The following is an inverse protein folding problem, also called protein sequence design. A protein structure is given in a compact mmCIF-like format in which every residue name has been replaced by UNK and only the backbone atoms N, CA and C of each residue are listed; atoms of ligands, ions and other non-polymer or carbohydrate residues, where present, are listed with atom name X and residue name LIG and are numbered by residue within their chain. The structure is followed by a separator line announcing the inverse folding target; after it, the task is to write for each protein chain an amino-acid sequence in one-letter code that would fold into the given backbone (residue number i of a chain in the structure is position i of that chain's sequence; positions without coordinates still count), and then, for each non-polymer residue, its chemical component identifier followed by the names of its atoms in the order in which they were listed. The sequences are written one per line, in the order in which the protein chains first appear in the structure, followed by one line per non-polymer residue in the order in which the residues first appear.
data_IF_292177213915
#
_entry.id   IF_292177213915
#
_cell.length_a   1.000
_cell.length_b   1.000
_cell.length_c   1.000
_cell.angle_alpha   90.00
_cell.angle_beta   90.00
_cell.angle_gamma   90.00
#
_symmetry.space_group_name_H-M   'P 1'
#
loop_
_entity.id
_entity.type
_entity.pdbx_description
1 polymer ?
#
# COMPACT_ATOMS: atom_id res chain seq x y z
N UNK A 1 68.65 2.10 23.55
CA UNK A 1 68.74 0.35 23.17
C UNK A 1 67.87 0.04 22.94
N UNK A 2 67.65 -0.73 22.02
CA UNK A 2 66.54 -2.02 21.19
C UNK A 2 64.90 -1.33 21.11
N UNK A 3 64.30 -0.81 20.34
CA UNK A 3 63.33 -0.89 19.59
C UNK A 3 62.66 -2.47 19.25
N UNK A 4 61.33 -2.49 20.25
CA UNK A 4 60.51 -4.27 19.51
C UNK A 4 59.36 -3.66 19.23
N UNK A 5 59.09 -3.70 17.80
CA UNK A 5 58.27 -3.11 16.82
C UNK A 5 57.49 -4.32 17.28
N UNK A 6 56.29 -4.27 17.93
CA UNK A 6 55.03 -5.20 17.52
C UNK A 6 53.96 -5.22 16.26
N UNK A 7 54.90 -6.45 15.20
CA UNK A 7 54.00 -6.53 13.86
C UNK A 7 52.39 -6.63 14.38
N UNK A 8 51.12 -6.27 14.18
CA UNK A 8 49.97 -7.37 14.33
C UNK A 8 49.44 -7.53 13.11
N UNK A 9 49.64 -9.13 13.25
CA UNK A 9 49.06 -9.85 11.83
C UNK A 9 47.57 -9.81 12.14
N UNK A 10 46.84 -9.14 11.35
CA UNK A 10 45.45 -9.55 11.37
C UNK A 10 45.08 -10.97 10.68
N UNK A 11 44.85 -11.81 11.58
CA UNK A 11 44.20 -12.83 10.85
C UNK A 11 42.89 -12.93 10.30
N UNK A 12 42.80 -13.20 8.60
CA UNK A 12 41.65 -13.12 8.30
C UNK A 12 41.14 -14.58 8.50
N UNK A 13 39.97 -15.26 9.61
CA UNK A 13 39.66 -16.04 9.43
C UNK A 13 38.71 -16.52 8.36
N UNK A 14 39.00 -17.19 7.28
CA UNK A 14 38.24 -17.90 6.47
C UNK A 14 37.82 -19.26 7.16
N UNK A 15 36.72 -19.24 7.42
CA UNK A 15 35.97 -19.91 7.98
C UNK A 15 35.69 -20.91 6.84
N UNK A 16 36.33 -22.05 7.21
CA UNK A 16 36.17 -22.93 6.08
C UNK A 16 34.92 -23.94 6.44
N UNK A 17 33.97 -24.21 5.93
CA UNK A 17 32.66 -24.91 5.90
C UNK A 17 33.08 -26.60 5.74
N UNK A 18 34.12 -26.97 6.42
CA UNK A 18 34.02 -28.80 6.21
C UNK A 18 33.46 -29.70 7.57
N UNK A 19 32.42 -30.02 7.09
CA UNK A 19 31.82 -31.19 7.82
C UNK A 19 31.41 -30.96 9.10
N UNK A 20 30.30 -30.52 9.78
CA UNK A 20 29.56 -30.77 10.77
C UNK A 20 28.21 -30.37 9.69
N UNK A 21 27.05 -31.63 9.71
CA UNK A 21 25.50 -31.29 9.24
C UNK A 21 24.82 -30.15 9.76
N UNK A 22 25.34 -29.11 9.67
CA UNK A 22 24.65 -28.03 9.67
C UNK A 22 24.49 -26.82 8.39
N UNK A 23 23.36 -27.08 7.76
CA UNK A 23 22.98 -26.13 6.85
C UNK A 23 24.03 -24.93 6.65
N UNK A 24 25.23 -24.27 6.24
CA UNK A 24 25.11 -22.98 6.05
C UNK A 24 23.56 -22.38 5.67
N UNK A 25 23.29 -21.26 6.59
CA UNK A 25 22.34 -20.44 6.50
C UNK A 25 22.67 -19.86 4.90
N UNK A 26 21.96 -20.29 3.89
CA UNK A 26 21.67 -20.14 2.74
C UNK A 26 21.21 -18.52 3.04
N UNK A 27 22.21 -17.53 1.95
CA UNK A 27 21.74 -16.03 2.13
C UNK A 27 20.57 -15.56 1.43
N UNK A 28 19.33 -15.47 1.55
CA UNK A 28 18.42 -14.76 0.51
C UNK A 28 18.62 -13.76 -0.47
N UNK A 29 18.15 -14.52 -1.60
CA UNK A 29 18.51 -13.34 -2.80
C UNK A 29 17.46 -13.66 -4.26
N UNK A 30 17.08 -12.20 -4.70
CA UNK A 30 16.42 -12.02 -5.35
C UNK A 30 16.65 -12.96 -6.80
N UNK A 31 15.95 -13.20 -7.22
CA UNK A 31 16.04 -13.81 -8.47
C UNK A 31 13.84 -13.45 -9.18
N UNK A 32 14.44 -13.51 -10.40
CA UNK A 32 13.88 -13.34 -11.65
C UNK A 32 12.45 -14.54 -11.84
N UNK A 33 11.03 -14.83 -11.59
CA UNK A 33 10.05 -15.84 -11.71
C UNK A 33 10.09 -15.70 -13.02
N UNK A 34 9.12 -16.68 -13.48
CA UNK A 34 8.94 -17.02 -14.55
C UNK A 34 7.00 -16.40 -15.11
N UNK A 35 6.37 -16.06 -14.67
CA UNK A 35 5.26 -15.26 -14.74
C UNK A 35 3.99 -16.19 -15.70
N UNK A 36 4.37 -16.61 -16.88
CA UNK A 36 3.60 -16.86 -17.82
C UNK A 36 2.52 -15.56 -18.61
N UNK A 37 3.11 -14.56 -18.06
CA UNK A 37 2.09 -13.47 -18.10
C UNK A 37 2.96 -12.49 -18.94
N UNK A 38 2.23 -11.79 -20.03
CA UNK A 38 2.77 -10.54 -20.40
C UNK A 38 1.92 -9.14 -20.27
N UNK A 39 0.76 -9.24 -18.88
CA UNK A 39 0.24 -8.32 -19.09
C UNK A 39 1.27 -7.34 -17.69
N UNK A 40 1.06 -6.28 -17.22
CA UNK A 40 1.40 -5.48 -16.28
C UNK A 40 0.55 -6.01 -14.93
N UNK A 41 1.93 -6.73 -14.17
CA UNK A 41 1.12 -6.99 -12.23
C UNK A 41 1.05 -5.65 -11.58
N UNK A 42 -0.20 -5.99 -10.99
CA UNK A 42 -0.22 -4.24 -10.32
C UNK A 42 0.64 -4.70 -8.94
N UNK A 43 -0.38 -5.86 -8.62
CA UNK A 43 -0.17 -6.04 -6.94
C UNK A 43 0.24 -7.69 -6.32
N UNK A 44 0.76 -7.84 -5.34
CA UNK A 44 0.44 -9.37 -5.12
C UNK A 44 1.04 -9.08 -3.32
N UNK A 45 -0.03 -10.25 -3.26
CA UNK A 45 -0.47 -10.73 -1.85
C UNK A 45 -0.27 -12.19 -1.39
N UNK A 46 -0.04 -12.53 -0.19
CA UNK A 46 -0.03 -14.19 0.23
C UNK A 46 -0.66 -14.37 1.31
N UNK A 47 -0.69 -15.46 1.22
CA UNK A 47 -1.78 -15.88 2.40
C UNK A 47 -0.85 -17.34 3.26
N UNK A 48 0.52 -17.41 2.50
CA UNK A 48 1.89 -17.96 3.66
C UNK A 48 2.71 -17.85 2.62
N UNK A 49 4.24 -18.37 3.00
CA UNK A 49 5.49 -18.18 2.13
C UNK A 49 5.03 -18.68 0.83
N UNK A 50 4.11 -19.88 0.75
CA UNK A 50 4.29 -21.08 -0.48
C UNK A 50 2.91 -20.37 -0.98
N UNK A 51 2.17 -19.89 -0.34
CA UNK A 51 0.79 -19.14 -1.78
C UNK A 51 0.57 -17.98 -1.69
N UNK A 52 0.91 -17.41 -2.91
CA UNK A 52 0.64 -16.42 -2.83
C UNK A 52 -0.32 -16.07 -4.69
N UNK A 53 -0.81 -14.77 -4.35
CA UNK A 53 -1.55 -14.02 -5.47
C UNK A 53 -0.85 -12.30 -6.01
N UNK A 54 -0.69 -12.72 -7.41
CA UNK A 54 -0.37 -12.39 -8.35
C UNK A 54 -1.50 -11.38 -9.22
N UNK A 55 -1.91 -10.33 -9.13
CA UNK A 55 -2.95 -9.24 -9.91
C UNK A 55 -2.72 -8.65 -11.01
N UNK A 56 -3.16 -8.63 -11.87
CA UNK A 56 -2.88 -7.17 -12.89
C UNK A 56 -4.16 -6.83 -13.99
N UNK A 57 -3.29 -6.15 -14.90
CA UNK A 57 -4.39 -5.76 -15.94
C UNK A 57 -5.36 -6.77 -16.81
N UNK A 58 -6.42 -6.78 -17.11
CA UNK A 58 -6.91 -7.60 -18.19
C UNK A 58 -7.76 -8.46 -17.78
N UNK A 59 -7.41 -8.03 -16.13
CA UNK A 59 -8.20 -9.35 -15.15
C UNK A 59 -7.35 -10.76 -15.20
N UNK A 60 -6.40 -10.25 -14.83
CA UNK A 60 -4.92 -11.07 -14.50
C UNK A 60 -4.76 -11.21 -13.39
N UNK A 61 -5.10 -12.75 -12.97
CA UNK A 61 -4.99 -13.72 -11.96
C UNK A 61 -3.96 -14.38 -11.69
N UNK A 62 -2.77 -14.35 -11.06
CA UNK A 62 -1.83 -15.57 -10.59
C UNK A 62 -1.44 -16.07 -9.28
N UNK A 63 -1.73 -17.43 -9.60
CA UNK A 63 -1.48 -17.97 -8.15
C UNK A 63 0.05 -19.18 -8.37
N UNK A 64 0.72 -19.02 -7.10
CA UNK A 64 1.41 -20.14 -6.78
C UNK A 64 1.69 -20.65 -5.68
N UNK A 65 1.47 -21.63 -5.47
CA UNK A 65 1.34 -22.91 -4.14
C UNK A 65 3.07 -23.63 -3.65
N UNK A 66 3.81 -23.18 -4.54
CA UNK A 66 5.08 -23.60 -4.03
C UNK A 66 6.45 -22.61 -4.03
N UNK A 67 6.24 -21.35 -3.55
CA UNK A 67 6.55 -20.40 -3.02
C UNK A 67 7.33 -19.79 -4.38
N UNK A 68 6.72 -19.51 -4.94
CA UNK A 68 6.97 -18.73 -6.39
C UNK A 68 8.09 -19.72 -7.32
N UNK A 69 8.07 -20.72 -7.21
CA UNK A 69 8.76 -21.49 -8.13
C UNK A 69 8.07 -21.62 -9.53
N UNK A 70 6.81 -22.05 -9.10
CA UNK A 70 5.73 -21.32 -10.28
C UNK A 70 4.94 -21.19 -10.80
N UNK A 71 4.45 -20.26 -11.05
CA UNK A 71 3.21 -19.17 -11.23
C UNK A 71 2.03 -19.90 -12.83
N UNK A 72 0.94 -19.69 -12.04
CA UNK A 72 -0.14 -20.24 -12.88
C UNK A 72 -1.61 -19.72 -13.25
N UNK A 73 -2.03 -19.31 -13.95
CA UNK A 73 -3.39 -18.45 -14.10
C UNK A 73 -4.49 -18.91 -13.13
N UNK A 74 -5.33 -17.95 -12.58
CA UNK A 74 -6.54 -18.53 -12.12
C UNK A 74 -7.99 -18.09 -12.62
N UNK A 75 -8.22 -18.77 -12.84
CA UNK A 75 -10.01 -17.79 -12.84
C UNK A 75 -10.86 -16.90 -12.15
N UNK A 76 -10.71 -15.75 -12.14
CA UNK A 76 -11.76 -14.52 -11.81
C UNK A 76 -12.61 -13.86 -12.86
N UNK A 77 -13.75 -13.81 -13.09
CA UNK A 77 -14.99 -14.27 -13.72
C UNK A 77 -15.24 -12.40 -14.69
N UNK A 78 -13.52 -11.58 -14.35
CA UNK A 78 -13.92 -10.74 -14.64
C UNK A 78 -12.36 -10.10 -16.02
N UNK A 79 -12.63 -9.03 -16.31
CA UNK A 79 -11.38 -8.64 -17.65
C UNK A 79 -11.42 -7.25 -17.03
N UNK A 80 -12.05 -6.52 -16.34
CA UNK A 80 -11.63 -5.55 -15.63
C UNK A 80 -10.28 -5.30 -15.06
N UNK A 81 -9.18 -4.20 -15.06
CA UNK A 81 -8.04 -4.57 -14.24
C UNK A 81 -8.05 -4.73 -12.67
N UNK A 82 -7.27 -5.78 -12.05
CA UNK A 82 -7.23 -6.34 -10.37
C UNK A 82 -5.84 -5.23 -10.24
N UNK A 83 -6.25 -4.46 -9.30
CA UNK A 83 -5.34 -3.31 -9.15
C UNK A 83 -4.79 -3.81 -7.35
N UNK A 84 -5.21 -4.29 -6.61
CA UNK A 84 -4.85 -4.39 -5.28
C UNK A 84 -5.53 -5.72 -4.59
N UNK A 85 -4.38 -6.47 -3.92
CA UNK A 85 -4.67 -8.19 -3.26
C UNK A 85 -4.04 -8.02 -1.66
N UNK A 86 -5.31 -7.95 -1.15
CA UNK A 86 -5.00 -8.21 0.51
C UNK A 86 -5.18 -9.59 0.80
N UNK A 87 -4.21 -10.27 1.36
CA UNK A 87 -4.60 -11.71 1.91
C UNK A 87 -4.63 -11.55 3.56
N UNK A 88 -5.39 -12.33 4.23
CA UNK A 88 -5.25 -12.19 5.46
C UNK A 88 -5.92 -14.03 6.14
N UNK A 89 -5.28 -14.01 7.38
CA UNK A 89 -5.24 -15.94 7.77
C UNK A 89 -4.85 -16.63 6.26
N UNK A 90 -5.08 -17.88 7.05
CA UNK A 90 -4.75 -19.07 6.07
C UNK A 90 -5.98 -19.14 4.77
N UNK A 91 -6.91 -18.49 4.50
CA UNK A 91 -7.84 -19.01 3.21
C UNK A 91 -7.86 -17.61 2.44
N UNK A 92 -8.16 -16.49 2.97
CA UNK A 92 -9.16 -15.19 2.86
C UNK A 92 -7.98 -14.19 2.30
N UNK A 93 -8.65 -14.21 0.80
CA UNK A 93 -7.90 -12.82 -0.38
C UNK A 93 -9.12 -12.07 -0.60
N UNK A 94 -8.55 -10.44 -0.85
CA UNK A 94 -9.99 -9.32 -1.09
C UNK A 94 -9.02 -9.02 -2.18
N UNK A 95 -9.77 -8.84 -3.43
CA UNK A 95 -9.01 -8.22 -4.65
C UNK A 95 -9.92 -7.31 -5.52
N UNK A 96 -9.10 -6.13 -5.70
CA UNK A 96 -9.67 -5.00 -6.24
C UNK A 96 -9.92 -5.04 -7.45
N UNK A 97 -10.78 -5.52 -8.42
CA UNK A 97 -11.16 -4.85 -9.73
C UNK A 97 -12.09 -3.51 -9.75
N UNK A 98 -11.06 -2.83 -10.58
CA UNK A 98 -11.65 -1.30 -10.83
C UNK A 98 -12.82 -0.86 -11.53
N UNK A 99 -14.02 -0.54 -11.91
CA UNK A 99 -13.73 0.65 -10.73
C UNK A 99 -14.35 0.51 -9.06
N UNK A 100 -15.06 -0.60 -9.23
CA UNK A 100 -15.84 -0.32 -7.88
C UNK A 100 -16.29 -1.90 -7.32
N UNK A 101 -15.89 -2.99 -7.40
CA UNK A 101 -15.87 -4.76 -6.94
C UNK A 101 -14.75 -5.00 -6.31
N UNK A 102 -15.28 -5.59 -5.23
CA UNK A 102 -14.01 -6.40 -4.85
C UNK A 102 -14.11 -7.71 -4.65
N UNK A 103 -13.54 -8.67 -5.45
CA UNK A 103 -13.40 -10.26 -5.60
C UNK A 103 -13.19 -10.45 -3.75
N UNK A 104 -13.66 -11.84 -3.20
CA UNK A 104 -13.27 -12.26 -2.23
C UNK A 104 -13.31 -13.65 -2.64
N UNK A 105 -12.30 -14.31 -2.35
CA UNK A 105 -11.82 -15.72 -1.50
C UNK A 105 -11.75 -16.05 0.25
N UNK A 106 -12.30 -17.16 0.44
CA UNK A 106 -12.24 -17.39 1.77
C UNK A 106 -11.98 -19.13 1.46
N UNK A 107 -11.17 -19.64 0.72
CA UNK A 107 -10.85 -21.52 0.25
C UNK A 107 -9.66 -21.14 -0.76
N UNK A 108 -8.30 -20.05 0.10
CA UNK A 108 -7.35 -20.07 -0.88
C UNK A 108 -7.47 -19.86 -2.35
N UNK A 109 -8.59 -19.23 -2.50
CA UNK A 109 -8.17 -18.86 -4.00
C UNK A 109 -9.34 -19.67 -4.82
N UNK A 110 -9.87 -21.24 -4.52
CA UNK A 110 -10.68 -22.27 -5.11
C UNK A 110 -11.73 -21.72 -5.87
N UNK A 111 -12.44 -20.39 -5.08
CA UNK A 111 -13.40 -19.54 -5.28
C UNK A 111 -13.71 -18.28 -4.78
N UNK A 112 -14.00 -17.46 -6.06
CA UNK A 112 -14.20 -15.86 -5.90
C UNK A 112 -15.34 -15.51 -5.90
N UNK A 113 -15.85 -14.37 -5.41
CA UNK A 113 -17.17 -14.37 -5.13
C UNK A 113 -17.30 -12.75 -5.77
N UNK A 114 -17.78 -12.07 -6.41
CA UNK A 114 -17.72 -10.67 -6.70
C UNK A 114 -18.72 -9.46 -5.74
N UNK A 115 -18.19 -8.99 -4.83
CA UNK A 115 -18.82 -7.57 -3.99
C UNK A 115 -18.72 -6.77 -4.55
N UNK A 116 -19.83 -6.07 -5.04
CA UNK A 116 -19.91 -4.63 -6.18
C UNK A 116 -19.66 -3.73 -4.54
N UNK A 117 -18.85 -2.32 -4.93
CA UNK A 117 -19.32 -1.67 -3.95
C UNK A 117 -20.09 0.05 -4.35
N UNK A 118 -21.38 -0.21 -4.30
CA UNK A 118 -21.91 1.11 -4.41
C UNK A 118 -22.26 1.85 -3.61
N UNK A 119 -22.10 3.15 -3.88
CA UNK A 119 -22.31 4.47 -2.66
C UNK A 119 -23.61 4.80 -3.18
N UNK A 120 -25.00 4.78 -2.61
CA UNK A 120 -25.94 5.06 -2.13
C UNK A 120 -25.69 6.83 -1.37
N UNK A 121 -25.66 7.69 -1.49
CA UNK A 121 -25.98 9.05 -0.63
C UNK A 121 -26.87 9.40 -1.04
N UNK A 122 -27.83 9.79 -0.03
CA UNK A 122 -28.84 10.38 -0.47
C UNK A 122 -28.29 12.15 -0.66
N UNK A 123 -28.89 13.00 -1.28
CA UNK A 123 -28.62 14.22 -1.61
C UNK A 123 -27.87 14.29 -2.25
N UNK A 124 -26.66 13.86 -3.01
CA UNK A 124 -25.39 14.25 -3.92
C UNK A 124 -25.79 14.01 -5.12
N UNK A 125 -26.19 15.18 -5.56
CA UNK A 125 -26.25 14.86 -7.38
C UNK A 125 -24.71 15.61 -7.25
N UNK A 126 -23.97 15.35 -8.42
CA UNK A 126 -22.72 14.87 -8.53
C UNK A 126 -22.88 15.34 -10.12
N UNK A 127 -22.32 16.54 -10.41
CA UNK A 127 -22.47 16.97 -12.05
C UNK A 127 -22.44 15.79 -12.72
N UNK A 128 -22.89 15.01 -14.01
CA UNK A 128 -22.80 14.55 -14.68
C UNK A 128 -23.07 12.79 -14.04
N UNK A 129 -23.19 12.61 -13.39
CA UNK A 129 -23.96 11.10 -12.36
C UNK A 129 -24.84 11.52 -11.76
N UNK A 130 -25.73 10.49 -11.33
CA UNK A 130 -26.98 9.91 -10.51
C UNK A 130 -26.44 8.53 -9.49
N UNK A 131 -26.92 9.12 -7.96
CA UNK A 131 -27.10 7.78 -7.11
C UNK A 131 -27.60 6.85 -7.48
N UNK A 132 -27.38 5.77 -7.57
CA UNK A 132 -28.50 4.63 -7.69
C UNK A 132 -27.89 3.72 -9.11
N UNK A 133 -28.29 2.68 -9.30
CA UNK A 133 -28.24 1.41 -10.10
C UNK A 133 -28.66 1.64 -11.55
N UNK A 134 -29.75 2.48 -11.91
CA UNK A 134 -30.11 2.81 -13.12
C UNK A 134 -29.57 4.33 -13.62
N UNK A 135 -30.21 4.35 -15.01
CA UNK A 135 -29.31 5.41 -15.89
C UNK A 135 -30.41 6.10 -15.22
N UNK A 136 -30.58 7.70 -15.39
CA UNK A 136 -31.86 8.74 -15.36
C UNK A 136 -32.28 8.75 -17.07
N UNK A 137 -33.22 9.69 -16.69
CA UNK A 137 -34.02 9.89 -18.33
C UNK A 137 -33.01 11.12 -18.68
N UNK A 138 -32.24 11.67 -18.20
CA UNK A 138 -31.38 12.61 -18.51
C UNK A 138 -29.73 11.47 -19.47
N UNK A 139 -30.01 10.80 -19.32
CA UNK A 139 -28.87 9.87 -19.69
C UNK A 139 -27.53 10.16 -18.62
N UNK A 140 -27.91 10.45 -17.51
CA UNK A 140 -26.84 10.38 -16.75
C UNK A 140 -26.79 8.60 -15.99
N UNK A 141 -24.90 8.71 -15.71
CA UNK A 141 -24.53 6.99 -15.56
C UNK A 141 -24.43 7.10 -14.29
N UNK A 142 -24.34 6.04 -13.06
CA UNK A 142 -24.77 5.76 -12.03
C UNK A 142 -23.47 5.79 -11.60
N UNK A 143 -23.11 6.83 -10.02
CA UNK A 143 -21.76 6.98 -9.84
C UNK A 143 -20.49 5.89 -9.10
N UNK A 144 -20.08 5.36 -9.85
CA UNK A 144 -19.31 4.30 -9.34
C UNK A 144 -17.75 5.07 -8.10
N UNK A 145 -18.09 4.36 -7.35
CA UNK A 145 -16.55 4.41 -6.18
C UNK A 145 -15.31 4.15 -7.18
N UNK A 146 -14.44 5.09 -7.34
CA UNK A 146 -13.50 3.96 -7.57
C UNK A 146 -12.66 4.06 -6.40
N UNK A 147 -12.24 2.68 -6.40
CA UNK A 147 -11.15 1.97 -5.24
C UNK A 147 -10.10 1.76 -5.34
N UNK A 148 -9.12 2.66 -4.51
CA UNK A 148 -7.87 2.59 -4.60
C UNK A 148 -7.16 1.25 -3.86
N UNK A 149 -7.39 1.56 -2.86
CA UNK A 149 -6.61 0.41 -1.76
C UNK A 149 -7.28 -0.28 -0.84
N UNK A 150 -6.49 -1.65 -0.18
CA UNK A 150 -7.26 -2.45 0.86
C UNK A 150 -6.44 -3.02 1.73
N UNK A 151 -6.55 -2.74 2.81
CA UNK A 151 -6.18 -3.57 3.79
C UNK A 151 -6.68 -4.50 5.05
N UNK A 152 -6.72 -5.68 5.27
CA UNK A 152 -7.41 -6.65 6.06
C UNK A 152 -6.13 -7.05 6.51
N UNK A 153 -6.71 -6.70 8.27
CA UNK A 153 -6.00 -6.65 9.58
C UNK A 153 -6.83 -8.42 9.89
N UNK A 154 -7.37 -9.10 9.70
CA UNK A 154 -7.98 -10.38 9.85
C UNK A 154 -8.73 -11.10 8.46
N UNK A 155 -9.10 -11.56 8.34
CA UNK A 155 -9.68 -12.76 7.22
C UNK A 155 -11.28 -12.36 7.29
N UNK A 156 -11.93 -11.58 8.19
CA UNK A 156 -13.24 -10.85 8.42
C UNK A 156 -13.63 -9.81 8.28
N UNK A 157 -12.18 -8.88 8.49
CA UNK A 157 -12.38 -7.41 8.69
C UNK A 157 -11.17 -7.04 7.92
N UNK A 158 -12.16 -5.80 6.59
CA UNK A 158 -11.08 -5.12 5.91
C UNK A 158 -11.26 -3.54 5.66
N UNK A 159 -10.32 -3.04 5.75
CA UNK A 159 -10.84 -0.89 5.63
C UNK A 159 -10.47 -1.27 3.46
N UNK A 160 -11.27 -0.53 2.88
CA UNK A 160 -11.06 0.05 1.78
C UNK A 160 -11.37 1.24 1.40
N UNK A 161 -10.21 1.88 0.55
CA UNK A 161 -10.48 3.28 0.43
C UNK A 161 -10.95 3.33 -1.24
N UNK A 162 -11.57 4.58 -1.40
CA UNK A 162 -12.35 5.03 -2.49
C UNK A 162 -12.62 6.12 -2.78
N UNK A 163 -12.53 6.76 -4.06
CA UNK A 163 -12.68 8.08 -4.30
C UNK A 163 -13.98 8.23 -5.61
N UNK A 164 -14.90 9.20 -5.10
CA UNK A 164 -16.05 9.61 -6.19
C UNK A 164 -15.57 10.00 -7.39
N UNK A 165 -16.43 9.70 -8.00
CA UNK A 165 -15.64 9.52 -9.67
C UNK A 165 -16.35 11.46 -10.13
N UNK A 166 -15.42 12.14 -10.36
CA UNK A 166 -15.39 13.54 -10.72
C UNK A 166 -14.23 14.54 -9.60
N UNK A 167 -13.56 13.55 -8.82
CA UNK A 167 -13.32 13.58 -7.19
C UNK A 167 -11.93 14.57 -6.90
N UNK A 168 -11.04 15.80 -8.68
CA UNK A 168 -10.16 16.26 -8.64
C UNK A 168 -10.60 17.91 -8.54
N UNK A 169 -11.85 18.03 -8.44
CA UNK A 169 -12.17 19.34 -8.87
C UNK A 169 -12.28 20.07 -7.97
N UNK A 170 -11.17 21.36 -7.66
CA UNK A 170 -11.04 22.40 -7.51
C UNK A 170 -12.33 23.32 -7.20
N UNK A 171 -13.90 22.86 -6.89
CA UNK A 171 -14.52 23.91 -6.23
C UNK A 171 -14.87 23.16 -5.04
N UNK A 172 -15.21 24.85 -4.03
CA UNK A 172 -15.23 24.42 -2.42
C UNK A 172 -16.59 23.56 -2.04
N UNK A 173 -16.54 22.82 -1.67
CA UNK A 173 -17.75 21.48 -1.03
C UNK A 173 -18.39 22.08 -0.32
N UNK A 174 -19.31 22.79 -0.40
CA UNK A 174 -20.66 23.43 0.58
C UNK A 174 -20.52 22.29 1.74
N UNK A 175 -20.57 22.90 3.04
CA UNK A 175 -20.39 22.21 4.38
C UNK A 175 -21.74 20.86 4.03
N UNK A 176 -21.79 20.83 3.74
CA UNK A 176 -22.97 19.28 3.29
C UNK A 176 -22.23 18.28 2.12
N UNK A 177 -21.36 18.42 1.71
CA UNK A 177 -20.77 17.53 0.28
C UNK A 177 -19.66 16.80 0.73
N UNK A 178 -19.96 15.79 1.03
CA UNK A 178 -18.62 14.69 1.90
C UNK A 178 -17.80 15.07 0.78
N UNK A 179 -16.26 14.46 1.43
CA UNK A 179 -15.09 14.56 0.60
C UNK A 179 -15.27 13.69 -0.39
N UNK A 180 -14.17 14.07 -1.61
CA UNK A 180 -14.17 13.26 -2.62
C UNK A 180 -13.50 11.65 -2.35
N UNK A 181 -13.29 11.80 -0.96
CA UNK A 181 -12.87 10.29 -0.76
C UNK A 181 -13.86 9.60 0.34
N UNK A 182 -13.68 8.56 0.62
CA UNK A 182 -14.30 7.57 1.58
C UNK A 182 -13.84 5.98 1.77
N UNK A 183 -14.27 5.70 3.45
CA UNK A 183 -13.39 4.62 3.94
C UNK A 183 -14.25 3.87 4.12
N UNK A 184 -14.25 2.40 3.82
CA UNK A 184 -15.26 1.48 3.99
C UNK A 184 -14.71 0.11 4.74
N UNK A 185 -15.49 0.07 5.94
CA UNK A 185 -15.28 -0.95 6.30
C UNK A 185 -15.80 -2.74 6.73
N UNK A 186 -15.71 -3.76 5.90
CA UNK A 186 -16.13 -4.88 6.38
C UNK A 186 -15.78 -5.60 7.86
N UNK A 187 -16.81 -6.33 8.22
CA UNK A 187 -16.57 -7.30 9.25
C UNK A 187 -16.98 -8.55 9.14
N UNK A 188 -17.60 -8.91 8.15
CA UNK A 188 -18.09 -10.15 7.91
C UNK A 188 -17.54 -10.75 6.42
N UNK A 189 -16.07 -10.64 6.30
CA UNK A 189 -15.13 -10.81 5.59
C UNK A 189 -15.94 -10.83 3.62
N UNK A 190 -16.42 -9.09 3.37
CA UNK A 190 -16.48 -8.50 2.47
C UNK A 190 -17.86 -8.83 1.79
N UNK A 191 -18.70 -9.15 2.94
CA UNK A 191 -20.28 -9.64 2.78
C UNK A 191 -21.30 -8.32 2.94
N UNK A 192 -20.84 -7.53 3.76
CA UNK A 192 -21.31 -6.28 3.72
C UNK A 192 -20.14 -5.19 3.70
N UNK A 193 -20.49 -4.42 3.88
CA UNK A 193 -19.35 -3.14 3.77
C UNK A 193 -20.12 -1.47 4.40
N UNK A 194 -19.62 -0.97 5.74
CA UNK A 194 -20.13 0.13 5.65
C UNK A 194 -19.13 1.42 5.82
N UNK A 195 -20.08 2.48 5.15
CA UNK A 195 -18.79 3.59 5.20
C UNK A 195 -18.57 4.33 6.86
N UNK A 196 -17.33 4.39 6.78
CA UNK A 196 -16.71 4.62 7.87
C UNK A 196 -17.12 6.38 8.01
N UNK A 197 -17.09 7.00 9.29
CA UNK A 197 -16.76 8.98 9.14
C UNK A 197 -15.76 8.84 9.52
N UNK A 198 -14.98 9.93 8.58
CA UNK A 198 -13.90 10.57 8.81
C UNK A 198 -13.78 11.90 9.45
N UNK A 199 -13.09 12.35 10.45
CA UNK A 199 -12.91 13.29 10.80
C UNK A 199 -13.01 14.68 10.07
N UNK A 200 -13.58 15.53 9.57
CA UNK A 200 -13.73 16.57 9.15
C UNK A 200 -12.86 17.84 9.78
N UNK A 201 -11.79 18.19 8.62
CA UNK A 201 -10.71 19.12 8.83
C UNK A 201 -11.11 20.12 8.39
N UNK A 202 -10.48 21.32 9.36
CA UNK A 202 -10.62 22.72 8.53
C UNK A 202 -9.33 23.04 8.21
N UNK A 203 -8.85 23.24 6.85
CA UNK A 203 -7.84 23.49 6.27
C UNK A 203 -7.97 25.34 6.09
N UNK A 204 -6.94 25.70 6.75
CA UNK A 204 -6.89 26.98 6.59
C UNK A 204 -5.88 27.47 5.62
N UNK A 205 -6.59 28.32 4.68
CA UNK A 205 -5.48 28.76 3.53
C UNK A 205 -5.11 30.43 4.20
N UNK A 206 -4.01 30.42 5.09
CA UNK A 206 -3.19 31.23 5.33
C UNK A 206 -3.98 32.46 6.25
N UNK A 207 -5.12 32.85 5.74
CA UNK A 207 -5.85 33.74 6.70
C UNK A 207 -7.32 32.96 7.48
N UNK A 208 -7.30 31.86 7.31
CA UNK A 208 -8.11 31.24 8.15
C UNK A 208 -9.75 31.80 8.55
N UNK A 209 -9.82 32.76 7.45
CA UNK A 209 -11.50 33.59 7.11
C UNK A 209 -12.43 33.10 6.07
N UNK A 210 -11.81 31.81 5.22
CA UNK A 210 -12.54 31.43 4.08
C UNK A 210 -12.80 29.95 5.00
N UNK A 211 -13.75 29.61 5.26
CA UNK A 211 -14.45 28.41 6.01
C UNK A 211 -14.37 27.02 4.74
N UNK A 212 -13.77 27.12 4.37
CA UNK A 212 -13.42 25.98 2.79
C UNK A 212 -12.91 24.77 3.72
N UNK A 213 -14.72 24.01 3.58
CA UNK A 213 -13.95 22.03 3.60
C UNK A 213 -13.46 21.63 2.54
N UNK A 214 -12.16 21.03 2.92
CA UNK A 214 -11.51 20.00 1.50
C UNK A 214 -12.40 19.10 2.25
N UNK A 215 -12.53 18.10 1.76
CA UNK A 215 -12.58 16.44 1.53
C UNK A 215 -11.05 16.13 1.77
N UNK A 216 -10.75 15.40 2.69
CA UNK A 216 -9.24 14.46 2.28
C UNK A 216 -9.30 13.51 1.04
N UNK A 217 -8.73 13.57 0.23
CA UNK A 217 -8.35 13.04 -0.51
C UNK A 217 -7.60 11.48 -0.02
N UNK A 218 -8.08 10.21 0.32
CA UNK A 218 -7.34 9.06 0.69
C UNK A 218 -7.17 7.72 -0.39
N UNK A 219 -5.86 7.86 -0.44
CA UNK A 219 -5.30 7.17 -1.66
C UNK A 219 -4.92 5.88 -1.13
N UNK A 220 -4.64 5.41 -0.11
CA UNK A 220 -4.39 4.12 0.47
C UNK A 220 -4.77 3.65 2.09
N UNK A 221 -4.39 2.61 2.56
CA UNK A 221 -5.01 2.38 3.97
C UNK A 221 -3.98 1.11 4.24
N UNK A 222 -3.16 1.36 5.62
CA UNK A 222 -2.53 0.21 5.73
C UNK A 222 -2.62 -0.15 7.45
N UNK A 223 -2.80 -1.29 7.95
CA UNK A 223 -3.41 -1.73 9.55
C UNK A 223 -2.05 -2.77 9.39
N UNK A 224 -1.80 -2.57 10.90
CA UNK A 224 -0.60 -3.11 11.74
C UNK A 224 -1.37 -4.52 11.78
N UNK A 225 -0.63 -5.84 12.46
CA UNK A 225 -1.19 -7.05 12.64
C UNK A 225 -2.17 -7.10 13.67
N UNK A 226 -2.98 -7.66 14.05
CA UNK A 226 -3.98 -7.18 15.31
C UNK A 226 -3.46 -7.85 16.47
N UNK A 227 -3.75 -6.96 17.56
CA UNK A 227 -4.48 -5.84 17.80
C UNK A 227 -3.95 -4.30 17.62
N UNK A 228 -3.79 -4.48 16.19
CA UNK A 228 -2.99 -2.84 15.92
C UNK A 228 -4.23 -2.03 15.50
N UNK A 229 -3.60 -0.70 15.41
CA UNK A 229 -4.12 0.65 14.97
C UNK A 229 -3.92 0.06 13.32
N UNK A 230 -5.05 0.98 12.43
CA UNK A 230 -4.84 1.52 10.81
C UNK A 230 -4.72 2.71 10.50
N UNK A 231 -3.91 3.04 9.41
CA UNK A 231 -3.64 4.43 8.74
C UNK A 231 -4.21 4.92 7.80
N UNK A 232 -4.80 5.39 7.56
CA UNK A 232 -5.03 6.35 5.93
C UNK A 232 -4.55 7.31 5.50
N UNK A 233 -3.78 7.32 4.55
CA UNK A 233 -3.58 8.60 3.60
C UNK A 233 -3.45 8.65 2.96
N UNK A 234 -2.76 10.13 2.05
CA UNK A 234 -3.68 10.31 0.74
C UNK A 234 -2.84 12.14 0.60
N UNK A 235 -3.31 12.58 -0.76
CA UNK A 235 -2.67 13.80 -0.92
C UNK A 235 -3.95 14.78 -0.94
N UNK A 236 -3.61 15.94 -0.89
CA UNK A 236 -4.13 16.98 -0.55
C UNK A 236 -3.82 18.31 -1.46
N UNK A 237 -4.18 19.11 -2.66
CA UNK A 237 -4.16 20.26 -3.30
C UNK A 237 -4.66 21.35 -2.18
N UNK A 238 -3.65 22.47 -2.07
CA UNK A 238 -4.46 23.23 -0.73
C UNK A 238 -4.26 24.46 -1.62
N UNK A 239 -5.44 24.92 -2.75
CA UNK A 239 -5.28 26.22 -3.19
C UNK A 239 -4.96 26.54 -4.40
N UNK A 240 -4.37 28.03 -4.45
CA UNK A 240 -3.68 28.22 -5.76
C UNK A 240 -2.07 28.78 -5.10
N UNK A 241 -1.49 28.56 -4.21
CA UNK A 241 -0.39 28.16 -3.68
C UNK A 241 0.04 27.32 -3.45
N UNK A 242 1.50 26.68 -3.88
CA UNK A 242 1.79 25.36 -3.65
C UNK A 242 2.26 25.16 -2.32
N UNK A 243 1.03 24.45 -1.90
CA UNK A 243 1.10 24.08 -0.60
C UNK A 243 0.07 22.60 -0.70
N UNK A 244 1.06 21.40 -0.27
CA UNK A 244 0.35 19.72 -0.14
C UNK A 244 0.21 19.49 1.24
N UNK A 245 -1.20 19.15 1.68
CA UNK A 245 -1.36 18.85 2.72
C UNK A 245 -1.45 17.19 2.60
N UNK A 246 -0.85 16.45 3.77
CA UNK A 246 -0.91 14.78 4.13
C UNK A 246 -1.96 14.85 5.16
N UNK A 247 -3.51 14.70 4.37
CA UNK A 247 -4.52 13.81 5.89
C UNK A 247 -3.57 12.52 6.52
N UNK A 248 -3.51 12.49 7.35
CA UNK A 248 -3.52 11.29 8.30
C UNK A 248 -4.31 10.72 8.71
N UNK A 249 -5.21 9.79 8.79
CA UNK A 249 -6.34 9.36 9.44
C UNK A 249 -5.99 7.98 10.33
N UNK A 250 -5.98 7.73 11.93
CA UNK A 250 -5.54 6.73 12.18
C UNK A 250 -6.79 6.14 13.63
N UNK A 251 -7.27 4.66 13.26
CA UNK A 251 -7.57 4.41 14.20
C UNK A 251 -7.44 3.78 15.52
N UNK A 252 -7.41 3.62 16.83
CA UNK A 252 -6.26 3.04 17.88
C UNK A 252 -6.64 1.21 17.68
N UNK A 253 -8.07 1.05 17.43
CA UNK A 253 -8.32 0.12 17.57
C UNK A 253 -9.28 -0.55 16.08
N UNK A 254 -9.37 -1.58 16.11
CA UNK A 254 -10.38 -2.33 14.95
C UNK A 254 -11.92 -1.62 14.93
N UNK A 255 -12.09 -0.63 14.22
CA UNK A 255 -13.56 0.01 13.97
C UNK A 255 -13.84 1.28 15.38
N UNK A 256 -12.44 1.55 15.49
CA UNK A 256 -12.59 2.67 15.96
C UNK A 256 -13.01 3.56 15.03
N UNK A 257 -12.95 4.84 15.95
CA UNK A 257 -13.23 6.34 15.97
C UNK A 257 -11.81 6.37 14.87
N UNK A 258 -12.04 7.09 13.70
CA UNK A 258 -10.83 7.51 13.01
C UNK A 258 -10.93 9.03 13.48
N UNK A 259 -9.36 9.13 13.51
CA UNK A 259 -9.18 10.73 13.99
C UNK A 259 -8.04 11.17 13.13
N UNK A 260 -7.37 12.41 13.19
CA UNK A 260 -6.13 13.68 12.99
C UNK A 260 -5.27 12.69 13.04
N UNK A 261 -3.84 12.61 13.04
CA UNK A 261 -3.03 12.29 14.09
C UNK A 261 -2.60 14.00 14.23
N UNK A 262 -1.98 13.47 15.34
CA UNK A 262 -1.44 14.98 16.03
C UNK A 262 -0.06 15.41 15.46
N UNK A 263 0.07 15.94 14.81
CA UNK A 263 1.49 16.69 14.39
C UNK A 263 1.42 17.20 12.85
N UNK A 264 0.52 16.99 12.13
CA UNK A 264 0.24 18.32 11.23
C UNK A 264 -0.72 19.13 12.06
N UNK A 265 0.02 20.60 12.26
CA UNK A 265 -0.94 22.06 12.75
C UNK A 265 -1.48 22.57 11.27
N UNK A 266 -2.97 22.99 12.15
CA UNK A 266 -3.74 23.64 11.36
C UNK A 266 -3.35 24.74 10.38
N UNK A 267 -1.96 25.11 9.96
CA UNK A 267 -1.33 25.92 9.14
C UNK A 267 -0.91 25.56 7.79
N UNK A 268 -1.05 23.71 7.62
CA UNK A 268 -0.28 23.43 6.53
C UNK A 268 0.68 22.75 7.25
N UNK A 269 0.72 20.96 6.67
CA UNK A 269 1.81 20.37 7.06
C UNK A 269 2.34 20.78 5.76
N UNK A 270 3.72 21.31 5.78
CA UNK A 270 4.76 21.13 4.60
C UNK A 270 5.23 19.87 4.53
N UNK A 271 4.47 18.76 5.13
CA UNK A 271 4.43 17.26 4.82
C UNK A 271 4.27 16.42 3.93
N UNK A 272 5.37 15.85 2.91
CA UNK A 272 5.03 15.23 1.66
C UNK A 272 3.95 14.40 1.70
N UNK A 273 2.81 14.75 0.45
CA UNK A 273 2.21 13.57 0.09
C UNK A 273 2.36 11.99 0.06
N UNK A 274 1.91 11.37 1.04
CA UNK A 274 1.54 9.65 0.43
C UNK A 274 1.42 9.28 -0.18
N UNK A 275 1.75 8.23 -0.89
CA UNK A 275 1.05 7.52 -1.95
C UNK A 275 0.70 5.86 -1.62
N UNK A 276 1.33 5.11 -0.55
CA UNK A 276 1.46 4.32 0.06
C UNK A 276 1.98 3.88 1.26
N UNK A 277 1.60 2.75 2.09
CA UNK A 277 2.16 2.97 3.51
C UNK A 277 2.11 1.86 3.94
N UNK A 278 3.18 1.05 5.69
CA UNK A 278 2.56 -0.13 5.90
C UNK A 278 2.89 -0.07 6.99
N UNK A 279 1.88 -0.67 7.90
CA UNK A 279 2.30 -0.39 9.53
C UNK A 279 3.03 -1.79 9.96
N UNK A 280 4.23 -2.72 10.53
CA UNK A 280 4.53 -3.47 10.98
C UNK A 280 4.44 -3.72 12.59
N UNK A 281 3.42 -2.74 12.85
CA UNK A 281 3.53 -3.06 14.84
C UNK A 281 2.84 -2.06 14.62
N UNK A 282 2.13 -2.21 16.39
CA UNK A 282 0.73 -1.30 16.51
C UNK A 282 1.10 -0.25 16.48
N UNK A 283 2.89 0.29 17.39
CA UNK A 283 3.17 1.71 17.21
C UNK A 283 4.12 2.42 16.69
N UNK A 284 4.09 1.52 15.22
CA UNK A 284 5.10 2.21 14.09
C UNK A 284 4.11 1.78 12.56
N UNK A 285 4.27 2.80 12.11
CA UNK A 285 3.96 2.54 10.58
C UNK A 285 5.17 3.65 9.50
N UNK A 286 5.23 2.98 8.03
CA UNK A 286 5.57 3.80 7.40
C UNK A 286 5.31 4.06 5.90
N UNK A 287 5.46 5.43 5.52
CA UNK A 287 4.76 5.75 4.63
C UNK A 287 5.60 6.72 3.28
N UNK A 288 5.21 6.59 2.35
CA UNK A 288 6.38 6.51 0.96
C UNK A 288 5.65 7.60 0.31
N UNK A 289 6.41 8.84 -0.03
CA UNK A 289 5.98 10.00 -0.30
C UNK A 289 6.75 10.00 -2.22
N UNK A 290 6.04 10.48 -3.18
CA UNK A 290 6.43 10.27 -4.51
C UNK A 290 6.20 11.99 -4.54
N UNK A 291 5.99 12.84 -4.00
CA UNK A 291 5.49 13.95 -4.74
C UNK A 291 6.31 15.43 -4.22
N UNK A 292 7.86 14.88 -4.44
CA UNK A 292 8.66 15.79 -4.70
C UNK A 292 9.04 17.51 -5.07
N UNK A 293 8.62 18.23 -4.78
CA UNK A 293 8.22 19.56 -5.90
C UNK A 293 9.64 19.45 -6.38
N UNK A 294 11.26 19.10 -6.24
CA UNK A 294 12.04 19.22 -6.93
C UNK A 294 12.53 17.96 -7.67
N UNK A 295 11.94 17.07 -7.91
CA UNK A 295 12.08 15.72 -8.71
C UNK A 295 12.82 14.84 -8.02
N UNK A 296 13.41 15.27 -6.89
CA UNK A 296 14.35 14.61 -6.48
C UNK A 296 14.37 13.00 -5.60
N UNK A 297 13.01 11.90 -6.03
CA UNK A 297 12.46 11.11 -5.71
C UNK A 297 11.51 11.01 -4.60
N UNK A 298 11.40 9.73 -4.26
CA UNK A 298 10.67 9.50 -2.92
C UNK A 298 11.40 9.77 -1.67
N UNK A 299 10.40 9.91 -1.24
CA UNK A 299 11.11 10.05 0.52
C UNK A 299 10.00 8.93 1.72
N UNK A 300 10.45 8.62 2.32
CA UNK A 300 10.13 7.54 3.69
C UNK A 300 9.71 7.93 5.10
N UNK A 301 8.91 8.69 5.43
CA UNK A 301 8.64 9.24 6.60
C UNK A 301 8.15 8.41 7.83
N UNK A 302 8.31 7.63 8.76
CA UNK A 302 8.23 6.65 9.92
C UNK A 302 7.75 7.37 10.79
N UNK A 303 6.12 6.79 11.25
CA UNK A 303 5.69 7.44 12.30
C UNK A 303 5.42 6.75 13.55
N UNK A 304 5.30 6.82 14.53
CA UNK A 304 5.36 5.98 15.91
C UNK A 304 3.97 6.51 16.99
N UNK A 305 3.52 6.13 17.80
CA UNK A 305 2.40 6.18 18.21
C UNK A 305 1.89 7.54 18.93
N UNK A 306 3.53 7.75 18.71
CA UNK A 306 3.88 9.38 19.73
C UNK A 306 3.78 10.58 18.35
N UNK A 307 3.61 10.21 17.57
CA UNK A 307 2.73 10.93 16.25
C UNK A 307 3.92 12.24 15.66
N UNK A 308 5.29 11.47 16.10
CA UNK A 308 6.57 11.77 15.69
C UNK A 308 7.35 11.49 14.53
N UNK A 309 6.27 12.14 12.97
CA UNK A 309 7.40 11.51 11.61
C UNK A 309 8.52 11.58 11.91
N UNK A 310 9.79 10.77 11.29
CA UNK A 310 10.76 11.01 11.18
C UNK A 310 11.11 10.39 9.62
N UNK A 311 12.08 11.81 8.91
CA UNK A 311 12.21 11.05 7.75
C UNK A 311 13.41 10.35 7.91
N UNK A 312 13.01 9.04 7.24
CA UNK A 312 13.97 7.96 6.42
C UNK A 312 14.87 8.50 5.66
N UNK A 313 16.20 8.39 5.30
CA UNK A 313 17.27 7.96 3.74
C UNK A 313 16.70 7.46 3.05
N UNK A 314 16.50 7.73 1.75
CA UNK A 314 16.45 7.06 0.81
C UNK A 314 17.70 7.31 -0.61
N UNK A 315 17.74 6.62 -1.24
CA UNK A 315 18.59 7.36 -2.54
C UNK A 315 17.58 7.99 -3.25
N UNK A 316 18.67 8.98 -3.83
CA UNK A 316 17.70 10.01 -4.56
C UNK A 316 17.36 9.52 -5.81
N UNK A 317 16.42 10.15 -6.86
CA UNK A 317 16.40 9.71 -8.36
C UNK A 317 15.34 8.42 -8.19
N UNK A 318 15.18 7.90 -7.27
CA UNK A 318 13.81 6.86 -6.98
C UNK A 318 12.47 6.89 -7.08
N UNK A 319 11.48 6.16 -7.55
CA UNK A 319 10.34 6.65 -7.30
C UNK A 319 9.91 4.97 -6.68
N UNK A 320 9.18 5.18 -5.39
CA UNK A 320 8.91 3.84 -4.98
C UNK A 320 7.38 3.74 -5.01
N UNK A 321 7.15 2.25 -5.92
CA UNK A 321 5.88 2.34 -6.05
C UNK A 321 4.99 1.64 -4.50
N UNK A 322 5.54 1.05 -4.13
CA UNK A 322 5.12 0.50 -2.72
C UNK A 322 6.45 -0.37 -1.75
N UNK A 323 5.70 -0.46 -0.54
CA UNK A 323 6.74 -0.81 0.69
C UNK A 323 5.99 -1.96 1.44
N UNK A 324 6.52 -2.78 1.75
CA UNK A 324 6.17 -3.87 2.78
C UNK A 324 7.17 -4.03 3.51
N UNK A 325 6.76 -4.15 5.49
CA UNK A 325 7.36 -4.61 6.40
C UNK A 325 7.06 -5.87 7.06
N UNK A 326 8.01 -6.83 6.96
CA UNK A 326 7.62 -8.11 7.58
C UNK A 326 8.37 -8.31 9.15
N UNK A 327 8.85 -6.78 9.43
CA UNK A 327 9.04 -6.46 11.24
C UNK A 327 9.88 -5.15 11.08
N UNK A 328 9.11 -4.76 12.30
CA UNK A 328 8.98 -3.42 12.93
C UNK A 328 10.47 -2.43 12.30
N UNK A 329 11.47 -2.89 12.05
CA UNK A 329 12.30 -2.12 11.66
C UNK A 329 13.41 -2.43 10.39
N UNK A 330 12.77 -3.66 9.95
CA UNK A 330 13.13 -4.42 8.39
C UNK A 330 12.08 -3.89 7.36
N UNK A 331 12.13 -3.02 6.12
CA UNK A 331 10.99 -3.30 4.98
C UNK A 331 11.87 -3.03 3.93
N UNK A 332 11.31 -3.25 2.78
CA UNK A 332 11.49 -3.34 1.33
C UNK A 332 10.65 -2.58 0.48
N UNK A 333 11.08 -1.97 -0.43
CA UNK A 333 10.48 -1.18 -1.31
C UNK A 333 10.60 -1.85 -2.90
N UNK A 334 9.30 -1.59 -3.54
CA UNK A 334 9.72 -2.48 -5.10
C UNK A 334 9.48 -0.67 -5.78
N UNK A 335 9.96 -0.56 -6.84
CA UNK A 335 9.90 0.64 -7.28
C UNK A 335 10.05 0.65 -9.27
N UNK A 336 10.69 1.68 -9.53
CA UNK A 336 11.10 2.05 -10.85
C UNK A 336 12.09 1.41 -11.28
N UNK A 337 12.27 1.17 -12.45
CA UNK A 337 13.93 0.90 -13.32
C UNK A 337 14.35 -0.47 -12.55
N UNK A 338 13.11 -1.54 -11.74
CA UNK A 338 13.25 -2.61 -11.22
C UNK A 338 13.76 -2.42 -9.56
N UNK A 339 13.77 -0.81 -9.04
CA UNK A 339 14.84 -0.96 -7.94
C UNK A 339 13.80 -1.44 -6.48
N UNK A 340 15.13 -2.28 -6.27
CA UNK A 340 14.25 -2.55 -4.45
C UNK A 340 14.94 -2.31 -3.63
N UNK A 341 14.71 -1.23 -2.14
CA UNK A 341 15.42 -1.10 -1.44
C UNK A 341 15.24 -1.93 -0.41
N UNK A 342 15.96 -1.94 0.71
CA UNK A 342 15.73 -2.45 2.33
C UNK A 342 16.43 -1.60 3.07
N UNK A 343 15.53 -1.65 4.30
CA UNK A 343 16.39 -1.31 5.56
C UNK A 343 16.00 -2.47 7.05
N UNK A 344 16.93 -2.42 7.58
CA UNK A 344 16.99 -3.22 8.69
C UNK A 344 16.77 -2.29 10.27
N UNK A 345 16.74 -0.74 9.78
CA UNK A 345 17.06 -0.36 11.05
C UNK A 345 15.40 0.86 10.96
N UNK A 346 14.82 0.73 9.77
CA UNK A 346 13.58 1.81 9.98
C UNK A 346 14.17 3.04 9.37
N UNK A 347 15.34 3.36 9.44
CA UNK A 347 15.89 4.84 9.05
C UNK A 347 16.87 4.96 8.07
N UNK A 348 17.26 4.31 7.12
CA UNK A 348 17.72 4.18 5.82
C UNK A 348 17.78 2.93 5.18
N UNK A 349 17.30 3.30 3.80
CA UNK A 349 17.17 2.40 2.74
C UNK A 349 18.33 2.79 1.81
N UNK A 350 18.39 1.38 1.40
CA UNK A 350 19.53 0.68 0.53
C UNK A 350 19.50 0.25 -0.50
N UNK A 351 19.83 0.05 -1.71
CA UNK A 351 19.63 -0.75 -2.42
C UNK A 351 19.76 -1.93 -2.47
N UNK A 352 19.06 -2.84 -3.35
CA UNK A 352 19.46 -4.42 -2.75
C UNK A 352 20.01 -4.92 -4.43
N UNK A 353 20.39 -6.06 -4.72
CA UNK A 353 20.65 -6.25 -5.95
C UNK A 353 19.12 -7.34 -6.37
N UNK A 354 18.65 -6.92 -7.29
CA UNK A 354 17.56 -7.58 -7.84
C UNK A 354 17.97 -7.87 -9.07
N UNK A 355 17.33 -8.97 -10.43
CA UNK A 355 17.44 -9.03 -11.58
C UNK A 355 16.85 -7.66 -12.63
N UNK A 356 15.29 -7.82 -11.55
CA UNK A 356 14.91 -7.24 -12.68
C UNK A 356 14.90 -5.36 -13.11
N UNK A 357 14.83 -5.22 -14.45
CA UNK A 357 15.01 -3.89 -15.17
C UNK A 357 13.32 -2.96 -15.22
N UNK A 358 12.32 -3.86 -15.10
CA UNK A 358 10.91 -3.28 -15.55
C UNK A 358 10.96 -2.68 -13.99
N UNK A 359 9.70 -1.67 -14.05
CA UNK A 359 9.30 -0.79 -13.34
C UNK A 359 8.29 -2.01 -12.16
N UNK A 360 8.56 -2.13 -10.99
CA UNK A 360 7.84 -2.92 -10.46
C UNK A 360 6.62 -2.34 -9.47
N UNK A 361 5.41 -2.46 -9.67
CA UNK A 361 4.50 -1.68 -9.10
C UNK A 361 4.03 -2.51 -7.20
N UNK A 362 4.17 -3.53 -7.44
CA UNK A 362 4.12 -4.20 -5.81
C UNK A 362 4.66 -4.90 -4.72
N UNK A 363 4.78 -4.86 -3.79
CA UNK A 363 5.33 -5.52 -3.08
C UNK A 363 4.71 -6.35 -1.78
N UNK A 364 4.95 -7.47 -1.31
CA UNK A 364 4.17 -8.35 -0.35
C UNK A 364 5.60 -9.16 0.21
N UNK A 365 6.18 -9.38 1.79
CA UNK A 365 6.55 -10.04 2.38
C UNK A 365 6.02 -10.47 3.36
N UNK A 366 6.41 -12.12 3.51
CA UNK A 366 5.77 -12.80 4.62
C UNK A 366 6.90 -13.27 5.91
N UNK A 367 8.08 -13.00 5.13
CA UNK A 367 9.05 -12.54 6.84
C UNK A 367 9.94 -12.12 6.02
N UNK A 368 11.07 -11.75 6.89
CA UNK A 368 12.46 -11.11 5.93
C UNK A 368 13.22 -11.06 5.45
N UNK A 369 12.59 -12.76 4.64
CA UNK A 369 13.97 -13.74 3.83
C UNK A 369 12.93 -14.11 2.88
N UNK A 370 11.44 -14.12 2.87
CA UNK A 370 10.95 -14.57 1.99
C UNK A 370 10.02 -13.31 1.21
N UNK A 371 9.77 -12.41 0.01
CA UNK A 371 9.45 -11.53 -0.52
C UNK A 371 8.90 -11.87 -1.92
N UNK A 372 8.27 -11.13 -2.35
CA UNK A 372 7.49 -10.90 -3.92
C UNK A 372 7.12 -9.66 -4.36
N UNK A 373 8.19 -9.14 -5.50
CA UNK A 373 7.80 -7.81 -6.01
C UNK A 373 7.53 -8.26 -7.63
N UNK A 374 6.50 -7.60 -7.96
CA UNK A 374 5.79 -7.98 -9.31
C UNK A 374 5.76 -6.33 -9.89
N UNK A 375 5.41 -6.71 -11.38
CA UNK A 375 5.56 -5.10 -11.89
C UNK A 375 5.27 -5.40 -13.63
N UNK A 376 5.96 -4.39 -14.33
CA UNK A 376 5.17 -4.30 -15.83
C UNK A 376 6.25 -5.57 -16.26
N UNK A 377 5.58 -5.95 -17.53
CA UNK A 377 5.25 -7.26 -18.41
C UNK A 377 5.74 -8.71 -17.77
N UNK A 378 4.87 -9.10 -17.10
CA UNK A 378 4.66 -9.82 -16.56
C UNK A 378 5.81 -10.18 -15.24
N UNK A 379 6.57 -9.07 -15.09
CA UNK A 379 8.03 -9.51 -14.07
C UNK A 379 7.44 -9.69 -12.86
N UNK A 380 8.41 -10.78 -12.06
CA UNK A 380 8.12 -11.30 -11.03
C UNK A 380 9.16 -11.28 -10.41
N UNK A 381 9.90 -10.60 -9.30
CA UNK A 381 10.96 -11.33 -8.49
C UNK A 381 10.80 -11.62 -7.06
N UNK A 382 11.45 -12.76 -6.96
CA UNK A 382 10.86 -13.36 -5.48
C UNK A 382 12.69 -13.11 -4.39
N UNK A 383 12.23 -13.08 -3.65
CA UNK A 383 13.58 -12.78 -2.50
C UNK A 383 13.42 -14.55 -1.46
N UNK A 384 14.41 -15.22 -1.95
CA UNK A 384 14.32 -16.48 -0.98
C UNK A 384 15.73 -17.48 -0.66
N UNK A 385 15.67 -18.52 0.06
CA UNK A 385 16.82 -19.06 0.46
C UNK A 385 16.74 -19.85 -1.36
N UNK A 386 18.21 -19.97 -1.67
CA UNK A 386 18.69 -20.52 -2.79
C UNK A 386 18.74 -22.55 -2.69
#
# INVERSE_FOLDING_TARGET
MRTMLATVLALVAMVSCAAWTSACPTTATWQTEHSGASQTLNDVGCLTAAHCFAVGDAGTLLATTNGGRTWHHETIPTKAPLYRVACAGSASCYVIARPSTVWVTHDAGARWTAHPLSVHVPGLALAGCVVGDAVNPQGEVPCRLGLLDIACPSASTCYAVATLPGGWHTTPISKTSGSGSSLWLTRNGGATWTRQRIPSGVVCDGDCNANVFYGYPLEWVACAPQPGPCLAGGNQLIGSHEGFAAAWLMTPALGGHWRLEPGCPVDGCSEPVTDVGACPASNLCYAVNNSSPFGDGSSVTRYTAAGNGANATVPMGLVIEDIACPAAHTCYTAGTKGSILRTTTGTKFAPVKAPARENLNGITCVTTSVCYAVGAAGTIEALRAA
#
